data_IF_644156142723
#
_entry.id   IF_644156142723
#
_cell.length_a   1.000
_cell.length_b   1.000
_cell.length_c   1.000
_cell.angle_alpha   90.00
_cell.angle_beta   90.00
_cell.angle_gamma   90.00
#
_symmetry.space_group_name_H-M   'P 1'
#
loop_
_entity.id
_entity.type
_entity.pdbx_description
1 polymer ?
#
# COMPACT_ATOMS: atom_id res chain seq x y z
N UNK A 1 25.00 -53.99 9.33
CA UNK A 1 24.91 -52.98 9.63
C UNK A 1 24.68 -51.79 8.08
N UNK A 2 23.52 -52.04 8.13
CA UNK A 2 22.95 -50.88 6.77
C UNK A 2 22.06 -50.24 7.82
N UNK A 3 22.53 -48.63 7.69
CA UNK A 3 21.84 -47.75 8.46
C UNK A 3 21.41 -46.87 6.95
N UNK A 4 20.08 -47.08 6.66
CA UNK A 4 19.43 -46.47 6.48
C UNK A 4 18.74 -45.37 6.38
N UNK A 5 18.95 -44.28 5.17
CA UNK A 5 18.22 -42.94 5.27
C UNK A 5 16.76 -42.81 6.04
N UNK A 6 17.04 -41.75 6.44
CA UNK A 6 15.78 -41.58 7.05
C UNK A 6 15.65 -39.70 7.50
N UNK A 7 15.95 -38.57 6.38
CA UNK A 7 15.52 -37.84 6.71
C UNK A 7 14.97 -37.15 5.27
N UNK A 8 14.02 -37.55 4.94
CA UNK A 8 12.63 -36.91 3.73
C UNK A 8 11.24 -37.51 4.00
N UNK A 9 11.28 -37.07 4.91
CA UNK A 9 9.34 -36.79 4.98
C UNK A 9 8.80 -35.66 5.51
N UNK A 10 8.39 -34.96 4.82
CA UNK A 10 7.19 -33.99 4.76
C UNK A 10 7.38 -32.53 4.13
N UNK A 11 6.98 -32.18 3.17
CA UNK A 11 6.96 -31.31 1.92
C UNK A 11 6.29 -29.93 2.85
N UNK A 12 6.32 -30.06 4.04
CA UNK A 12 5.63 -29.50 4.56
C UNK A 12 6.74 -27.85 5.25
N UNK A 13 6.37 -26.82 4.33
CA UNK A 13 7.69 -25.38 4.76
C UNK A 13 7.47 -25.03 6.68
N UNK A 14 8.81 -25.21 7.45
CA UNK A 14 8.85 -25.16 8.69
C UNK A 14 7.61 -23.40 9.53
N UNK A 15 6.80 -23.10 10.70
CA UNK A 15 6.57 -22.12 10.27
C UNK A 15 7.63 -20.94 10.72
N UNK A 16 9.00 -21.53 11.14
CA UNK A 16 10.10 -20.53 11.17
C UNK A 16 10.48 -20.27 10.33
N UNK A 17 10.12 -20.73 8.61
CA UNK A 17 10.31 -20.31 7.50
C UNK A 17 9.06 -18.79 7.12
N UNK A 18 8.01 -19.69 7.57
CA UNK A 18 7.16 -18.07 7.32
C UNK A 18 6.83 -17.19 8.73
N UNK A 19 7.52 -17.03 9.50
CA UNK A 19 8.03 -15.98 10.55
C UNK A 19 9.03 -15.02 10.07
N UNK A 20 10.28 -15.73 9.10
CA UNK A 20 11.63 -14.92 8.56
C UNK A 20 11.17 -14.67 7.51
N UNK A 21 10.24 -14.72 6.89
CA UNK A 21 10.10 -14.49 5.31
C UNK A 21 9.04 -13.07 5.53
N UNK A 22 7.95 -13.40 6.65
CA UNK A 22 7.22 -12.26 6.82
C UNK A 22 7.52 -10.84 7.71
N UNK A 23 9.09 -11.40 8.66
CA UNK A 23 10.30 -10.55 9.37
C UNK A 23 10.83 -9.78 8.35
N UNK A 24 11.22 -10.40 7.53
CA UNK A 24 11.79 -9.83 6.31
C UNK A 24 10.69 -8.91 5.42
N UNK A 25 9.48 -9.38 5.09
CA UNK A 25 8.59 -8.55 4.62
C UNK A 25 8.32 -7.24 5.61
N UNK A 26 7.78 -7.27 6.61
CA UNK A 26 8.05 -6.46 8.04
C UNK A 26 9.07 -5.13 7.90
N UNK A 27 9.81 -6.16 7.63
CA UNK A 27 11.52 -5.35 7.67
C UNK A 27 11.93 -4.15 6.49
N UNK A 28 11.07 -4.34 5.70
CA UNK A 28 11.45 -3.65 4.48
C UNK A 28 10.31 -2.30 4.36
N UNK A 29 9.36 -2.98 5.25
CA UNK A 29 8.38 -1.87 5.57
C UNK A 29 9.01 -1.06 6.22
N UNK A 30 9.64 -1.18 7.37
CA UNK A 30 10.10 -0.52 8.33
C UNK A 30 11.31 0.06 7.80
N UNK A 31 12.22 -0.36 7.15
CA UNK A 31 13.50 0.44 6.63
C UNK A 31 12.74 1.21 5.70
N UNK A 32 11.82 1.25 4.86
CA UNK A 32 11.25 2.44 3.95
C UNK A 32 10.73 3.43 4.61
N UNK A 33 10.29 3.17 5.55
CA UNK A 33 9.94 4.30 6.96
C UNK A 33 10.87 4.97 7.41
N UNK A 34 11.24 4.48 8.39
CA UNK A 34 12.63 4.27 9.09
C UNK A 34 13.57 5.26 8.51
N UNK A 35 14.13 4.72 7.24
CA UNK A 35 14.83 5.73 6.28
C UNK A 35 14.66 7.01 5.97
N UNK A 36 13.27 7.17 5.57
CA UNK A 36 12.81 8.59 5.32
C UNK A 36 11.95 9.25 6.40
N UNK A 37 11.71 8.96 8.01
CA UNK A 37 11.34 9.63 8.85
C UNK A 37 13.00 10.03 9.40
N UNK A 38 14.03 9.68 9.44
CA UNK A 38 15.35 9.84 10.19
C UNK A 38 16.28 10.91 9.42
N UNK A 39 16.28 10.68 7.96
CA UNK A 39 16.55 11.47 7.32
C UNK A 39 15.79 13.06 7.08
N UNK A 40 14.61 12.99 7.23
CA UNK A 40 13.70 13.93 7.08
C UNK A 40 13.68 15.15 8.43
N UNK A 41 14.18 14.11 9.49
CA UNK A 41 14.47 15.11 10.90
C UNK A 41 16.17 15.39 10.63
N UNK A 42 16.86 14.53 10.41
CA UNK A 42 18.06 15.22 10.07
C UNK A 42 18.14 16.66 9.32
N UNK A 43 17.39 16.62 8.23
CA UNK A 43 17.23 17.67 7.26
C UNK A 43 16.23 18.85 8.23
N UNK A 44 15.22 18.98 8.71
CA UNK A 44 14.43 19.48 9.51
C UNK A 44 15.63 20.10 10.44
N UNK A 45 16.06 19.25 11.11
CA UNK A 45 17.27 19.57 12.64
C UNK A 45 18.11 20.00 11.98
N UNK A 46 18.79 20.03 10.65
CA UNK A 46 19.63 21.37 10.23
C UNK A 46 19.52 22.36 9.63
N UNK A 47 18.45 22.58 9.17
CA UNK A 47 17.49 23.80 9.47
C UNK A 47 17.64 24.86 10.42
N UNK A 48 17.29 23.92 11.76
CA UNK A 48 16.65 24.09 13.09
C UNK A 48 17.88 24.66 13.41
N UNK A 49 18.93 24.06 13.63
CA UNK A 49 20.20 24.49 14.07
C UNK A 49 20.75 25.67 13.08
N UNK A 50 20.56 25.98 11.87
CA UNK A 50 21.43 26.90 10.49
C UNK A 50 20.62 27.88 10.97
N UNK A 51 19.41 28.40 11.84
CA UNK A 51 18.24 29.16 12.56
C UNK A 51 18.87 29.41 13.70
N UNK A 52 19.18 28.76 14.35
CA UNK A 52 19.40 29.43 15.96
C UNK A 52 20.92 29.71 16.10
N UNK A 53 22.34 29.70 15.10
CA UNK A 53 23.26 30.12 15.17
C UNK A 53 23.59 31.04 14.26
N UNK A 54 22.78 31.14 13.10
CA UNK A 54 22.88 32.55 12.17
C UNK A 54 21.94 33.52 12.00
N UNK A 55 20.64 33.12 13.39
CA UNK A 55 19.56 34.06 12.97
C UNK A 55 18.74 33.80 11.41
N UNK A 56 19.36 33.26 10.23
CA UNK A 56 18.63 33.33 9.14
C UNK A 56 17.48 31.91 8.63
N UNK A 57 16.65 32.23 8.77
CA UNK A 57 15.82 30.77 8.19
C UNK A 57 15.80 30.71 6.79
N UNK A 58 15.65 29.16 6.32
CA UNK A 58 15.70 28.80 4.77
C UNK A 58 14.35 28.78 4.40
N UNK A 59 13.29 29.74 4.08
CA UNK A 59 12.27 30.14 3.31
C UNK A 59 12.19 29.82 1.91
N UNK A 60 13.13 28.48 1.62
CA UNK A 60 12.83 28.36 0.04
C UNK A 60 11.59 27.26 -0.24
N UNK A 61 11.01 27.68 -0.36
CA UNK A 61 9.99 26.47 -1.21
C UNK A 61 10.46 25.19 -1.58
N UNK A 62 11.67 25.39 -2.42
CA UNK A 62 12.08 24.29 -3.41
C UNK A 62 13.04 23.36 -2.35
N UNK A 63 13.46 23.97 -1.04
CA UNK A 63 14.44 23.13 0.13
C UNK A 63 13.50 22.77 0.79
N UNK A 64 12.00 22.82 1.00
CA UNK A 64 10.47 22.16 1.90
C UNK A 64 9.97 21.62 0.75
N UNK A 65 9.99 21.07 -0.19
CA UNK A 65 9.99 20.35 -0.34
C UNK A 65 11.33 18.85 -1.11
N UNK A 66 12.05 19.44 -0.88
CA UNK A 66 13.38 18.47 -0.86
C UNK A 66 13.21 17.88 0.41
N UNK A 67 13.04 18.33 0.92
CA UNK A 67 12.84 18.00 2.48
C UNK A 67 11.86 17.24 3.08
N UNK A 68 10.66 16.77 2.09
CA UNK A 68 9.60 16.39 2.55
C UNK A 68 9.65 15.13 1.42
N UNK A 69 9.68 15.41 0.37
CA UNK A 69 9.78 14.29 -0.69
C UNK A 69 11.13 13.72 -0.99
N UNK A 70 12.16 13.60 -0.98
CA UNK A 70 13.59 13.17 -1.44
C UNK A 70 14.12 12.20 -0.10
N UNK A 71 13.44 12.17 1.16
CA UNK A 71 13.44 11.47 2.22
C UNK A 71 13.18 9.98 1.93
N UNK A 72 11.38 10.23 1.54
CA UNK A 72 10.71 9.06 1.18
C UNK A 72 11.21 8.26 -0.16
N UNK A 73 11.91 8.94 -0.96
CA UNK A 73 12.12 8.52 -2.05
C UNK A 73 13.08 7.55 -2.01
N UNK A 74 14.12 8.21 -1.25
CA UNK A 74 15.30 7.42 -0.69
C UNK A 74 15.15 6.55 0.62
N UNK A 75 14.17 6.49 1.02
CA UNK A 75 13.70 5.45 2.30
C UNK A 75 13.31 4.32 1.14
N UNK A 76 12.53 4.98 0.13
CA UNK A 76 12.12 3.65 -0.87
C UNK A 76 13.62 2.72 -1.34
N UNK A 77 13.69 3.55 -2.06
CA UNK A 77 15.04 3.24 -3.09
C UNK A 77 16.19 2.36 -2.14
N UNK A 78 16.17 2.57 -0.24
CA UNK A 78 17.13 1.50 0.48
C UNK A 78 16.58 0.56 0.36
N UNK A 79 15.20 0.31 0.86
CA UNK A 79 14.01 -0.71 0.70
C UNK A 79 13.90 -1.43 0.09
N UNK A 80 14.37 -0.81 -1.65
CA UNK A 80 14.37 -2.31 -2.89
C UNK A 80 15.69 -2.62 -3.47
N UNK A 81 16.67 -1.53 -2.71
CA UNK A 81 18.11 -2.23 -2.82
C UNK A 81 18.02 -3.54 -1.94
N UNK A 82 17.90 -3.50 -0.53
CA UNK A 82 17.71 -4.25 0.47
C UNK A 82 16.41 -5.62 -0.13
N UNK A 83 15.59 -5.49 -0.62
CA UNK A 83 14.77 -6.37 -1.17
C UNK A 83 15.64 -7.39 -2.31
N UNK A 84 16.00 -6.30 -3.54
CA UNK A 84 16.30 -6.91 -4.43
C UNK A 84 17.89 -7.94 -3.64
N UNK A 85 18.29 -7.80 -2.85
CA UNK A 85 19.76 -8.40 -1.82
C UNK A 85 19.68 -9.57 -1.52
N UNK A 86 18.50 -9.20 -0.76
CA UNK A 86 17.34 -10.54 -0.27
C UNK A 86 16.59 -11.38 -0.88
N UNK A 87 16.46 -10.90 -2.13
CA UNK A 87 15.42 -11.90 -3.26
C UNK A 87 16.14 -12.59 -4.34
N UNK A 88 17.21 -11.74 -4.98
CA UNK A 88 18.02 -12.14 -5.69
C UNK A 88 17.13 -11.62 -7.16
N UNK A 89 16.15 -11.12 -7.60
CA UNK A 89 15.20 -10.80 -8.28
C UNK A 89 15.60 -9.22 -8.37
N UNK A 90 15.71 -9.30 -10.12
CA UNK A 90 16.33 -8.17 -10.68
C UNK A 90 14.67 -6.87 -10.69
N UNK A 91 15.16 -5.65 -10.85
CA UNK A 91 13.83 -4.75 -11.16
C UNK A 91 13.19 -4.87 -12.69
N UNK A 92 14.12 -5.09 -13.54
CA UNK A 92 13.71 -5.23 -14.88
C UNK A 92 12.84 -6.93 -14.98
N UNK A 93 12.70 -7.92 -14.01
CA UNK A 93 12.32 -8.71 -14.36
C UNK A 93 10.66 -8.60 -13.83
N UNK A 94 10.55 -7.32 -12.79
CA UNK A 94 8.65 -6.93 -12.94
C UNK A 94 8.22 -6.21 -13.56
N UNK A 95 9.07 -6.17 -14.68
CA UNK A 95 7.84 -5.19 -15.64
C UNK A 95 8.03 -5.89 -16.82
N UNK A 96 7.53 -6.88 -17.07
CA UNK A 96 7.29 -8.25 -18.17
C UNK A 96 5.64 -7.68 -19.06
N UNK A 97 6.06 -7.71 -20.54
CA UNK A 97 4.99 -7.15 -21.11
C UNK A 97 4.07 -8.11 -21.75
N UNK A 98 2.28 -7.46 -21.58
CA UNK A 98 1.29 -8.58 -22.80
C UNK A 98 0.75 -7.35 -23.64
N UNK A 99 0.02 -8.36 -24.11
CA UNK A 99 -0.96 -7.31 -24.44
C UNK A 99 -2.39 -7.69 -23.93
N UNK A 100 -2.46 -8.19 -22.55
CA UNK A 100 -4.29 -8.02 -22.12
C UNK A 100 -3.88 -7.44 -21.02
N UNK A 101 -2.72 -6.57 -21.06
CA UNK A 101 -2.43 -6.05 -19.92
C UNK A 101 -3.59 -4.46 -20.39
N UNK A 102 -3.75 -4.00 -20.94
CA UNK A 102 -5.02 -2.54 -21.63
C UNK A 102 -5.97 -2.98 -20.74
N UNK A 103 -6.86 -4.33 -21.00
CA UNK A 103 -7.86 -4.98 -20.69
C UNK A 103 -7.87 -5.64 -18.91
N UNK A 104 -6.77 -5.52 -18.42
CA UNK A 104 -6.92 -6.17 -17.10
C UNK A 104 -6.55 -4.46 -16.50
N UNK A 105 -6.09 -3.09 -16.63
CA UNK A 105 -6.10 -1.71 -16.48
C UNK A 105 -7.40 -1.45 -16.57
N UNK A 106 -8.33 -1.30 -17.16
CA UNK A 106 -9.56 -1.20 -17.71
C UNK A 106 -10.51 -1.71 -16.49
N UNK A 107 -10.33 -3.00 -16.37
CA UNK A 107 -11.94 -4.04 -15.50
C UNK A 107 -10.71 -3.95 -14.24
N UNK A 108 -9.27 -3.82 -13.73
CA UNK A 108 -9.30 -3.17 -12.59
C UNK A 108 -9.35 -1.90 -12.27
N UNK A 109 -9.02 -0.82 -13.10
CA UNK A 109 -9.63 0.35 -12.37
C UNK A 109 -11.09 0.51 -12.35
N UNK A 110 -12.13 -0.08 -13.27
CA UNK A 110 -13.04 0.17 -12.77
C UNK A 110 -13.71 -0.84 -11.49
N UNK A 111 -13.22 -1.56 -10.74
CA UNK A 111 -13.30 -2.40 -9.84
C UNK A 111 -12.68 -1.50 -8.39
N UNK A 112 -11.28 -0.99 -8.47
CA UNK A 112 -10.84 0.61 -8.06
C UNK A 112 -11.63 1.16 -7.50
N UNK A 113 -12.49 2.12 -9.03
CA UNK A 113 -13.23 2.91 -8.54
C UNK A 113 -14.44 2.56 -7.20
N UNK A 114 -15.03 1.38 -7.65
CA UNK A 114 -16.15 0.46 -6.90
C UNK A 114 -15.93 0.45 -5.45
N UNK A 115 -14.60 -0.21 -5.64
CA UNK A 115 -14.23 -0.44 -4.05
C UNK A 115 -13.73 0.59 -3.38
N UNK A 116 -13.62 1.64 -4.02
CA UNK A 116 -13.19 3.27 -3.36
C UNK A 116 -14.51 3.98 -2.53
N UNK A 117 -15.39 3.75 -3.15
CA UNK A 117 -16.89 4.21 -2.58
C UNK A 117 -17.34 3.78 -1.84
N UNK A 118 -17.43 2.12 -1.90
CA UNK A 118 -17.51 1.31 -0.91
C UNK A 118 -16.95 1.83 0.50
N UNK A 119 -15.68 1.78 0.29
CA UNK A 119 -14.61 1.98 1.57
C UNK A 119 -14.34 3.68 2.03
N UNK A 120 -15.03 4.39 1.07
CA UNK A 120 -14.81 6.15 1.58
C UNK A 120 -16.49 5.95 2.51
N UNK A 121 -17.37 4.95 1.97
CA UNK A 121 -18.71 5.17 3.43
C UNK A 121 -18.84 4.17 4.15
N UNK A 122 -17.95 3.36 4.32
CA UNK A 122 -17.44 2.69 5.48
C UNK A 122 -16.50 3.60 6.41
N UNK A 123 -15.50 4.23 5.95
CA UNK A 123 -14.30 5.06 6.36
C UNK A 123 -15.50 6.61 7.16
N UNK A 124 -16.34 6.94 6.14
CA UNK A 124 -17.52 8.26 6.80
C UNK A 124 -18.01 7.67 7.71
N UNK A 125 -18.66 6.57 7.59
CA UNK A 125 -19.59 5.99 8.82
C UNK A 125 -18.97 6.17 10.25
N UNK A 126 -17.78 5.31 9.87
CA UNK A 126 -16.99 4.61 11.09
C UNK A 126 -16.36 6.32 11.51
N UNK A 127 -15.58 7.17 10.96
CA UNK A 127 -15.14 8.55 11.53
C UNK A 127 -16.55 9.31 12.08
N UNK A 128 -17.66 9.04 11.63
CA UNK A 128 -19.10 9.87 12.28
C UNK A 128 -19.34 9.19 13.72
N UNK A 129 -19.16 8.24 14.15
CA UNK A 129 -18.81 6.98 14.88
C UNK A 129 -18.26 7.10 16.13
N UNK A 130 -17.00 7.61 15.72
CA UNK A 130 -16.20 8.04 16.50
C UNK A 130 -16.00 9.28 17.18
N UNK A 131 -16.47 10.26 16.15
CA UNK A 131 -17.02 11.50 16.04
C UNK A 131 -18.13 12.15 17.44
N UNK A 132 -18.76 11.20 17.34
CA UNK A 132 -20.15 11.06 18.51
C UNK A 132 -19.66 10.63 19.60
N UNK A 133 -18.46 9.83 19.53
CA UNK A 133 -17.73 9.44 21.27
C UNK A 133 -16.62 10.61 21.92
N UNK A 134 -16.72 11.60 20.84
CA UNK A 134 -15.80 13.03 21.23
C UNK A 134 -14.40 12.52 20.58
N UNK A 135 -14.00 11.56 19.85
CA UNK A 135 -12.58 11.63 18.65
C UNK A 135 -12.50 13.08 17.83
N UNK A 136 -11.53 13.18 17.40
CA UNK A 136 -11.91 13.99 16.15
C UNK A 136 -11.13 13.51 14.82
N UNK A 137 -12.09 12.67 14.38
CA UNK A 137 -11.41 11.63 12.88
C UNK A 137 -12.31 12.54 11.99
N UNK A 138 -10.97 13.04 10.72
CA UNK A 138 -11.41 13.37 9.42
C UNK A 138 -11.07 12.66 8.43
N UNK A 139 -11.45 12.50 7.22
CA UNK A 139 -11.74 11.95 5.93
C UNK A 139 -10.04 12.87 5.88
N UNK A 140 -9.89 11.20 4.81
CA UNK A 140 -8.14 11.75 4.76
C UNK A 140 -8.58 12.84 3.60
N UNK A 141 -7.79 13.81 3.64
CA UNK A 141 -7.90 15.28 2.05
C UNK A 141 -6.58 14.91 1.81
N UNK A 142 -6.91 14.89 0.48
CA UNK A 142 -6.02 14.79 -0.95
C UNK A 142 -6.06 15.84 -1.78
N UNK A 143 -6.63 16.67 -1.52
CA UNK A 143 -6.58 18.33 -1.88
C UNK A 143 -5.01 19.22 -1.55
N UNK A 144 -4.88 19.85 -2.58
CA UNK A 144 -3.42 21.00 -2.02
C UNK A 144 -4.40 22.54 -2.36
N UNK A 145 -5.58 22.55 -1.63
CA UNK A 145 -6.19 23.90 -1.97
C UNK A 145 -5.40 24.99 -1.51
N UNK A 146 -4.68 24.86 -0.21
CA UNK A 146 -4.33 25.94 0.43
C UNK A 146 -2.36 25.80 0.58
N UNK A 147 -2.26 25.04 -0.65
CA UNK A 147 -0.27 25.67 -0.98
C UNK A 147 -0.20 26.14 -2.29
N UNK A 148 1.04 26.60 -2.31
CA UNK A 148 1.43 27.14 -3.31
C UNK A 148 1.31 26.41 -5.12
N UNK A 149 1.49 26.88 -6.16
CA UNK A 149 1.19 26.23 -7.23
C UNK A 149 2.28 25.33 -7.16
N UNK A 150 3.60 26.03 -6.93
CA UNK A 150 4.73 25.31 -7.85
C UNK A 150 4.70 23.79 -6.48
N UNK A 151 4.33 24.24 -5.04
CA UNK A 151 4.17 22.71 -4.36
C UNK A 151 3.43 21.80 -4.63
N UNK A 152 1.94 22.51 -5.38
CA UNK A 152 1.07 21.30 -5.20
C UNK A 152 1.51 20.73 -7.06
N UNK A 153 2.05 20.89 -7.61
CA UNK A 153 2.64 20.27 -8.51
C UNK A 153 3.45 19.40 -8.44
N UNK A 154 4.82 20.07 -7.41
CA UNK A 154 5.45 18.91 -7.05
C UNK A 154 4.41 17.88 -6.29
N UNK A 155 3.77 18.02 -5.04
CA UNK A 155 2.95 17.24 -5.00
C UNK A 155 2.20 15.98 -5.34
N UNK A 156 1.34 16.95 -6.38
CA UNK A 156 0.81 15.89 -7.21
C UNK A 156 1.36 15.01 -8.03
N UNK A 157 2.81 15.33 -8.71
CA UNK A 157 3.93 14.18 -9.34
C UNK A 157 4.52 13.13 -8.32
N UNK A 158 4.68 13.85 -6.98
CA UNK A 158 5.02 12.78 -5.98
C UNK A 158 3.78 11.54 -5.99
N UNK A 159 2.64 12.07 -5.67
CA UNK A 159 1.60 11.31 -4.69
C UNK A 159 1.22 10.65 -5.68
N UNK A 160 0.59 11.14 -6.74
CA UNK A 160 0.00 10.53 -8.08
C UNK A 160 1.09 9.55 -9.16
N UNK A 161 2.24 9.75 -9.24
CA UNK A 161 3.36 8.91 -9.73
C UNK A 161 4.36 8.22 -9.12
N UNK A 162 4.92 9.40 -8.71
CA UNK A 162 6.68 8.82 -8.00
C UNK A 162 6.08 7.52 -6.89
N UNK A 163 5.38 7.77 -6.01
CA UNK A 163 4.70 6.72 -4.61
C UNK A 163 4.27 5.88 -5.58
N UNK A 164 3.09 5.77 -6.33
CA UNK A 164 2.64 4.48 -6.73
C UNK A 164 3.71 3.18 -7.26
N UNK A 165 4.18 4.05 -8.00
CA UNK A 165 5.18 3.34 -9.10
C UNK A 165 6.42 2.94 -7.38
N UNK A 166 7.01 3.42 -6.83
CA UNK A 166 7.97 2.98 -5.13
C UNK A 166 7.08 1.70 -4.30
N UNK A 167 5.98 2.21 -4.27
CA UNK A 167 4.90 1.50 -3.62
C UNK A 167 4.74 -0.02 -4.25
N UNK A 168 4.13 -0.25 -5.13
CA UNK A 168 4.52 -1.38 -6.41
C UNK A 168 5.37 -2.06 -6.07
N UNK A 169 6.44 -1.37 -6.68
CA UNK A 169 7.57 -2.17 -6.77
C UNK A 169 8.18 -2.53 -5.14
N UNK A 170 8.14 -1.81 -4.36
CA UNK A 170 8.43 -2.50 -2.72
C UNK A 170 7.10 -3.78 -2.35
N UNK A 171 6.25 -3.35 -2.55
CA UNK A 171 4.57 -4.42 -1.91
C UNK A 171 4.49 -5.49 -2.94
N UNK A 172 4.52 -4.99 -4.15
CA UNK A 172 4.08 -6.72 -5.12
C UNK A 172 5.28 -6.86 -6.07
N UNK A 173 6.45 -6.27 -6.35
CA UNK A 173 7.87 -6.39 -6.69
C UNK A 173 8.08 -7.19 -5.94
N UNK A 174 8.11 -7.22 -4.63
CA UNK A 174 9.07 -7.58 -3.32
C UNK A 174 8.33 -8.24 -2.20
N UNK A 175 7.64 -7.37 -1.59
CA UNK A 175 7.03 -8.18 -0.63
C UNK A 175 6.14 -9.59 -0.97
N UNK A 176 5.33 -8.83 -1.54
CA UNK A 176 4.07 -10.63 -1.81
C UNK A 176 5.00 -11.15 -2.59
N UNK A 177 5.89 -11.08 -3.40
CA UNK A 177 6.58 -12.21 -4.45
C UNK A 177 7.51 -13.22 -3.12
N UNK A 178 7.94 -12.76 -1.98
CA UNK A 178 8.82 -13.25 -0.91
C UNK A 178 7.99 -14.04 -0.42
N UNK A 179 6.50 -13.75 0.02
CA UNK A 179 5.12 -14.12 0.68
C UNK A 179 4.77 -15.77 -0.26
N UNK A 180 4.83 -15.13 -1.89
CA UNK A 180 4.11 -16.32 -2.47
C UNK A 180 4.21 -17.59 -2.39
N UNK A 181 5.21 -18.00 -1.83
CA UNK A 181 5.65 -19.42 -1.58
C UNK A 181 4.94 -20.25 -0.33
N UNK A 182 4.66 -19.17 0.25
CA UNK A 182 3.11 -19.74 1.60
C UNK A 182 2.10 -20.00 1.21
N UNK A 183 1.61 -19.18 0.09
CA UNK A 183 -0.04 -18.86 -0.64
C UNK A 183 -0.05 -17.98 -1.03
N UNK A 184 -0.76 -18.04 -2.32
CA UNK A 184 -1.04 -16.58 -3.14
C UNK A 184 -2.11 -16.15 -2.57
N UNK A 185 -2.93 -16.42 -2.10
CA UNK A 185 -3.61 -15.76 -1.17
C UNK A 185 -3.48 -14.90 0.28
N UNK A 186 -2.37 -15.88 1.13
CA UNK A 186 -1.84 -15.44 2.40
C UNK A 186 -1.02 -13.87 1.81
N UNK A 187 -0.27 -14.10 0.72
CA UNK A 187 0.82 -13.31 0.11
C UNK A 187 -0.21 -12.01 -0.15
N UNK A 188 -1.44 -12.08 -1.09
CA UNK A 188 -2.15 -11.12 -0.93
C UNK A 188 -2.39 -10.63 0.09
N UNK A 189 -2.76 -10.91 1.07
CA UNK A 189 -3.48 -10.57 2.14
C UNK A 189 -2.74 -9.89 3.18
N UNK A 190 -1.28 -10.46 3.28
CA UNK A 190 -0.81 -10.20 4.23
C UNK A 190 0.09 -8.63 3.63
N UNK A 191 0.32 -8.73 2.67
CA UNK A 191 1.61 -7.27 1.44
C UNK A 191 0.48 -6.63 1.48
N UNK A 192 -1.21 -6.60 1.72
CA UNK A 192 -2.30 -5.44 1.97
C UNK A 192 -2.34 -5.12 3.13
N UNK A 193 -1.81 -6.06 3.92
CA UNK A 193 -1.94 -5.64 5.66
C UNK A 193 -0.57 -4.53 5.67
N UNK A 194 0.26 -4.96 5.08
CA UNK A 194 1.66 -3.71 5.31
C UNK A 194 1.47 -2.86 4.65
N UNK A 195 0.99 -2.89 3.30
CA UNK A 195 0.68 -1.91 2.54
C UNK A 195 -0.29 -0.84 3.36
N UNK A 196 -1.68 -1.17 3.97
CA UNK A 196 -2.48 -0.44 4.77
C UNK A 196 -1.88 0.37 6.23
N UNK A 197 -0.70 -0.73 6.97
CA UNK A 197 0.30 0.21 8.01
C UNK A 197 1.03 1.37 7.59
N UNK A 198 1.81 0.92 6.45
CA UNK A 198 2.59 1.73 5.85
C UNK A 198 2.17 3.54 5.25
N UNK A 199 0.51 3.55 5.54
CA UNK A 199 0.50 4.62 5.44
C UNK A 199 -0.34 5.98 6.82
N UNK A 200 0.07 5.09 7.53
CA UNK A 200 0.40 5.66 9.33
C UNK A 200 -1.35 6.51 9.39
N UNK A 201 -1.96 6.63 9.02
CA UNK A 201 -3.27 7.14 9.06
C UNK A 201 -4.64 6.41 9.39
N UNK A 202 -5.43 6.22 10.34
CA UNK A 202 -6.68 5.09 11.07
C UNK A 202 -7.55 5.28 9.75
N UNK A 203 -7.83 6.23 8.94
CA UNK A 203 -8.98 6.35 8.03
C UNK A 203 -8.59 5.98 7.02
N UNK A 204 -7.35 5.72 6.15
CA UNK A 204 -6.84 4.99 5.12
C UNK A 204 -6.77 3.53 5.85
N UNK A 205 -6.73 2.86 6.67
CA UNK A 205 -5.99 1.56 6.79
C UNK A 205 -6.87 0.56 6.23
N UNK A 206 -8.50 0.56 6.42
CA UNK A 206 -9.68 -0.16 5.83
C UNK A 206 -9.09 0.45 4.10
N UNK A 207 -9.83 1.56 3.27
CA UNK A 207 -9.14 1.50 2.21
C UNK A 207 -7.85 1.36 1.76
N UNK A 208 -6.77 1.44 2.01
CA UNK A 208 -5.60 1.10 1.64
C UNK A 208 -5.63 -0.68 1.73
N UNK A 209 -5.82 -1.10 2.94
CA UNK A 209 -5.94 -2.58 2.88
C UNK A 209 -6.65 -3.25 1.33
N UNK A 210 -8.05 -2.43 1.66
CA UNK A 210 -8.81 -2.82 0.38
C UNK A 210 -8.10 -2.91 -1.10
N UNK A 211 -7.88 -1.64 -1.12
CA UNK A 211 -6.95 -1.52 -2.41
C UNK A 211 -5.76 -2.24 -2.81
N UNK A 212 -5.01 -2.52 -1.30
CA UNK A 212 -4.42 -3.64 -0.97
C UNK A 212 -4.09 -4.98 -1.46
N UNK A 213 -5.22 -4.99 -1.51
CA UNK A 213 -5.59 -6.62 -2.28
C UNK A 213 -6.27 -6.91 -3.62
N UNK A 214 -6.92 -5.86 -4.29
CA UNK A 214 -7.21 -5.50 -5.84
C UNK A 214 -5.76 -5.62 -6.31
N UNK A 215 -4.95 -4.56 -5.76
CA UNK A 215 -3.81 -4.59 -6.39
C UNK A 215 -2.49 -5.84 -6.26
N UNK A 216 -2.81 -6.73 -5.53
CA UNK A 216 -1.97 -7.70 -5.11
C UNK A 216 -2.61 -8.78 -6.00
N UNK A 217 -4.01 -8.74 -5.97
CA UNK A 217 -4.59 -9.84 -7.44
C UNK A 217 -4.26 -9.50 -8.86
N UNK A 218 -4.42 -8.15 -9.16
CA UNK A 218 -4.12 -7.72 -10.27
C UNK A 218 -2.50 -7.96 -11.01
N UNK A 219 -1.33 -7.82 -10.18
CA UNK A 219 0.01 -7.73 -9.54
C UNK A 219 0.54 -9.54 -9.92
N UNK A 220 -0.38 -10.64 -8.89
CA UNK A 220 -0.30 -12.15 -9.48
C UNK A 220 -1.01 -12.09 -11.01
N UNK A 221 -2.00 -11.62 -11.10
CA UNK A 221 -2.77 -12.27 -12.15
C UNK A 221 -1.99 -11.60 -13.66
N UNK A 222 -1.54 -10.51 -14.05
CA UNK A 222 -0.56 -9.93 -14.60
C UNK A 222 0.61 -10.62 -14.77
N UNK A 223 1.33 -11.10 -14.13
CA UNK A 223 2.58 -11.14 -13.31
C UNK A 223 3.61 -10.25 -14.09
N UNK A 224 3.14 -9.22 -13.91
CA UNK A 224 3.58 -7.99 -13.97
C UNK A 224 3.12 -6.34 -13.49
N UNK A 225 4.53 -5.54 -13.11
CA UNK A 225 3.68 -4.13 -12.15
C UNK A 225 3.09 -3.64 -13.14
N UNK A 226 3.67 -3.76 -14.19
CA UNK A 226 2.83 -2.51 -15.18
C UNK A 226 1.36 -1.87 -15.28
N UNK A 227 0.01 -3.29 -15.17
CA UNK A 227 -1.15 -2.67 -14.85
C UNK A 227 -1.39 -2.07 -13.74
N UNK A 228 -0.73 -3.18 -12.45
CA UNK A 228 -1.07 -2.28 -11.23
C UNK A 228 -0.44 -0.93 -10.92
N UNK A 229 0.75 -0.92 -11.42
CA UNK A 229 1.10 0.92 -11.47
C UNK A 229 0.27 1.61 -11.96
N UNK A 230 -0.19 1.20 -13.54
CA UNK A 230 -1.26 2.07 -13.78
C UNK A 230 -2.67 2.16 -13.17
N UNK A 231 -3.17 0.91 -12.83
CA UNK A 231 -3.96 1.20 -11.93
C UNK A 231 -3.93 2.09 -10.23
N UNK A 232 -3.31 1.73 -10.13
CA UNK A 232 -2.73 2.69 -8.85
C UNK A 232 -2.71 3.89 -9.16
N UNK A 233 -2.02 4.51 -10.14
CA UNK A 233 -1.18 5.73 -10.85
C UNK A 233 -2.89 6.87 -10.92
N UNK A 234 -3.94 6.37 -11.72
CA UNK A 234 -4.93 6.34 -12.10
C UNK A 234 -5.85 6.31 -10.87
N UNK A 235 -5.84 5.99 -10.10
CA UNK A 235 -6.65 6.05 -8.88
C UNK A 235 -6.19 6.99 -8.09
N UNK A 236 -4.68 7.74 -7.84
CA UNK A 236 -4.24 8.57 -7.08
C UNK A 236 -4.59 10.11 -8.02
N UNK A 237 -4.66 9.78 -8.96
CA UNK A 237 -4.78 10.99 -9.79
C UNK A 237 -6.74 11.25 -9.79
N UNK A 238 -7.21 10.37 -9.75
CA UNK A 238 -8.77 10.39 -9.56
C UNK A 238 -9.09 11.01 -7.66
N UNK A 239 -8.43 10.50 -7.23
CA UNK A 239 -8.63 10.66 -5.80
C UNK A 239 -7.83 12.60 -4.93
N UNK A 240 -6.90 12.86 -6.15
CA UNK A 240 -6.71 14.06 -6.05
C UNK A 240 -7.66 15.05 -6.62
N UNK A 241 -8.18 14.73 -7.69
CA UNK A 241 -9.25 14.98 -8.63
C UNK A 241 -10.44 15.69 -7.94
N UNK A 242 -10.85 14.62 -7.77
CA UNK A 242 -12.09 14.66 -6.30
C UNK A 242 -12.19 15.51 -5.63
N UNK A 243 -10.67 15.08 -4.56
CA UNK A 243 -10.45 16.09 -3.67
C UNK A 243 -10.43 17.35 -3.27
N UNK A 244 -10.15 17.72 -5.08
CA UNK A 244 -9.69 19.40 -4.95
C UNK A 244 -11.00 19.90 -6.00
N UNK A 245 -11.85 19.04 -6.81
CA UNK A 245 -12.96 19.67 -7.64
C UNK A 245 -14.47 19.48 -6.52
N UNK A 246 -14.39 18.49 -5.67
CA UNK A 246 -15.75 18.20 -5.36
C UNK A 246 -16.24 19.33 -4.27
N UNK A 247 -15.28 20.36 -3.75
CA UNK A 247 -15.73 21.34 -2.83
C UNK A 247 -16.41 22.51 -3.41
N UNK A 248 -15.52 23.10 -4.68
CA UNK A 248 -15.81 24.07 -5.49
C UNK A 248 -17.24 23.79 -6.46
N UNK A 249 -17.95 22.54 -6.43
CA UNK A 249 -19.09 22.25 -7.31
C UNK A 249 -20.05 22.17 -6.57
N UNK A 250 -21.33 22.70 -7.13
CA UNK A 250 -22.83 22.89 -6.50
C UNK A 250 -23.05 21.57 -6.20
N UNK A 251 -23.59 21.46 -4.77
CA UNK A 251 -24.30 20.35 -4.24
C UNK A 251 -24.70 19.14 -5.56
N UNK A 252 -25.99 19.85 -6.27
CA UNK A 252 -26.65 19.19 -6.97
C UNK A 252 -25.30 17.85 -7.97
N UNK A 253 -24.49 19.61 -8.50
CA UNK A 253 -23.06 18.49 -9.28
C UNK A 253 -22.54 17.03 -8.64
N UNK A 254 -22.34 17.51 -7.44
CA UNK A 254 -21.57 16.27 -6.61
C UNK A 254 -22.92 15.15 -6.39
N UNK A 255 -23.80 15.10 -6.36
CA UNK A 255 -24.44 14.69 -5.97
C UNK A 255 -24.92 13.47 -7.16
N UNK A 256 -25.18 14.29 -8.24
CA UNK A 256 -25.27 13.86 -9.82
C UNK A 256 -23.75 12.43 -9.84
N UNK A 257 -22.64 13.09 -9.69
CA UNK A 257 -21.63 12.57 -10.32
C UNK A 257 -21.08 11.60 -8.73
N UNK A 258 -21.40 11.78 -7.83
CA UNK A 258 -21.63 10.19 -6.86
C UNK A 258 -22.63 9.12 -7.58
N UNK A 259 -23.70 9.51 -8.16
CA UNK A 259 -24.87 8.12 -8.39
C UNK A 259 -23.92 7.93 -9.52
N UNK A 260 -23.62 8.50 -10.78
CA UNK A 260 -22.75 7.81 -12.06
C UNK A 260 -21.90 6.83 -11.29
N UNK A 261 -20.74 7.62 -10.23
CA UNK A 261 -19.54 6.92 -9.94
C UNK A 261 -20.35 5.77 -9.30
N UNK A 262 -21.47 5.50 -8.58
CA UNK A 262 -21.78 3.91 -8.06
C UNK A 262 -22.53 3.32 -9.35
N UNK A 263 -23.21 4.12 -9.95
CA UNK A 263 -23.70 3.07 -10.88
C UNK A 263 -22.30 2.61 -11.80
N UNK A 264 -21.19 3.46 -12.03
CA UNK A 264 -20.04 2.74 -13.17
C UNK A 264 -19.39 1.21 -12.31
N UNK A 265 -19.26 1.77 -10.71
CA UNK A 265 -18.75 1.13 -9.63
C UNK A 265 -19.40 -0.61 -9.91
N UNK A 266 -21.23 -0.24 -9.60
CA UNK A 266 -21.84 -1.83 -9.66
C UNK A 266 -21.22 -2.10 -11.12
N UNK A 267 -21.59 -2.03 -11.95
CA UNK A 267 -21.07 -2.45 -13.32
C UNK A 267 -20.14 -2.98 -13.66
N UNK A 268 -18.98 -2.28 -12.84
CA UNK A 268 -17.35 -2.84 -12.60
C UNK A 268 -17.41 -4.34 -11.94
N UNK A 269 -18.21 -4.04 -10.96
CA UNK A 269 -18.12 -5.56 -10.06
C UNK A 269 -19.15 -6.49 -10.44
N UNK A 270 -20.19 -6.44 -11.63
CA UNK A 270 -20.48 -7.24 -11.98
C UNK A 270 -20.03 -8.00 -13.07
N UNK A 271 -19.19 -7.22 -14.02
CA UNK A 271 -17.99 -7.50 -15.21
C UNK A 271 -16.51 -8.44 -14.06
N UNK A 272 -16.57 -7.61 -13.35
CA UNK A 272 -15.66 -8.49 -12.55
C UNK A 272 -15.75 -9.84 -11.56
N UNK A 273 -16.80 -9.83 -11.31
CA UNK A 273 -17.57 -11.45 -10.92
C UNK A 273 -17.72 -11.90 -12.03
N UNK A 274 -18.26 -11.49 -13.46
CA UNK A 274 -18.41 -12.35 -14.50
C UNK A 274 -17.23 -13.23 -15.31
N UNK A 275 -16.18 -12.27 -14.90
CA UNK A 275 -15.00 -12.13 -15.70
C UNK A 275 -14.22 -13.34 -14.93
N UNK A 276 -14.08 -13.12 -13.35
CA UNK A 276 -13.32 -13.84 -12.19
C UNK A 276 -14.24 -15.59 -11.80
N UNK A 277 -15.65 -15.78 -12.18
CA UNK A 277 -15.92 -16.89 -12.32
C UNK A 277 -15.46 -17.59 -13.09
N UNK A 278 -14.68 -17.10 -14.26
CA UNK A 278 -14.16 -18.46 -15.67
C UNK A 278 -13.41 -18.45 -15.58
N UNK A 279 -12.60 -17.76 -14.32
CA UNK A 279 -10.94 -17.83 -14.08
C UNK A 279 -10.54 -18.59 -12.98
N UNK A 280 -11.20 -18.64 -11.69
CA UNK A 280 -11.23 -19.92 -10.75
C UNK A 280 -11.71 -20.72 -10.94
N UNK A 281 -12.43 -21.14 -11.66
CA UNK A 281 -12.45 -22.61 -12.11
C UNK A 281 -11.63 -23.26 -12.95
N UNK A 282 -10.87 -22.49 -13.86
CA UNK A 282 -9.61 -23.17 -14.94
C UNK A 282 -8.25 -23.00 -13.83
N UNK A 283 -7.99 -22.60 -12.62
CA UNK A 283 -6.69 -22.83 -12.10
C UNK A 283 -6.98 -23.32 -10.41
N UNK A 284 -7.45 -24.66 -9.74
CA UNK A 284 -7.17 -25.26 -9.26
C UNK A 284 -5.76 -25.85 -9.39
N UNK A 285 -4.66 -25.53 -9.09
CA UNK A 285 -3.23 -26.48 -9.23
C UNK A 285 -3.63 -27.66 -8.14
N UNK A 286 -3.09 -28.38 -7.91
CA UNK A 286 -3.07 -29.57 -7.34
C UNK A 286 -2.90 -28.70 -5.88
N UNK A 287 -3.90 -29.43 -5.17
CA UNK A 287 -3.43 -28.97 -3.46
C UNK A 287 -1.91 -29.47 -3.15
N UNK A 288 -1.50 -29.07 -2.76
CA UNK A 288 -0.25 -29.69 -2.49
C UNK A 288 -0.53 -30.01 -0.52
N UNK A 289 -0.48 -31.00 -0.81
CA UNK A 289 -0.90 -31.94 0.03
C UNK A 289 0.61 -31.87 1.24
N UNK A 290 0.33 -31.92 2.60
CA UNK A 290 1.34 -31.11 3.22
C UNK A 290 1.44 -29.54 3.66
N UNK A 291 1.41 -28.58 3.20
CA UNK A 291 0.93 -26.92 3.50
C UNK A 291 0.35 -26.75 4.89
N UNK A 292 1.44 -26.34 5.49
CA UNK A 292 0.95 -25.38 6.94
C UNK A 292 -0.53 -25.02 6.97
N UNK A 293 -1.71 -25.21 7.41
CA UNK A 293 -3.07 -24.87 7.80
C UNK A 293 -2.91 -23.23 7.50
N UNK A 294 -3.29 -22.53 6.86
CA UNK A 294 -2.97 -20.89 6.70
C UNK A 294 -3.77 -20.45 7.83
N UNK A 295 -4.38 -20.50 8.43
CA UNK A 295 -4.40 -19.88 10.11
C UNK A 295 -2.67 -19.99 10.66
N UNK A 296 -2.54 -21.24 10.63
CA UNK A 296 -1.04 -21.36 11.23
C UNK A 296 0.17 -20.58 10.20
N UNK A 297 -0.11 -20.31 9.50
CA UNK A 297 0.44 -19.15 8.69
C UNK A 297 0.84 -18.07 9.07
N UNK A 298 -0.58 -17.54 9.10
CA UNK A 298 -1.02 -16.23 9.12
C UNK A 298 -0.74 -16.01 11.06
N UNK A 299 -1.04 -16.74 11.69
CA UNK A 299 -0.28 -16.79 13.61
C UNK A 299 1.03 -16.58 13.19
N UNK A 300 2.01 -17.30 12.36
CA UNK A 300 3.39 -17.34 12.08
C UNK A 300 3.72 -16.07 12.01
N UNK A 301 3.23 -15.35 11.22
CA UNK A 301 3.25 -14.19 10.23
C UNK A 301 3.78 -12.70 11.48
N UNK A 302 2.01 -12.96 11.67
CA UNK A 302 1.91 -11.73 12.77
C UNK A 302 2.80 -12.06 14.15
N UNK A 303 3.41 -12.77 14.33
CA UNK A 303 4.44 -13.23 15.47
C UNK A 303 6.02 -12.70 14.93
N UNK A 304 5.76 -12.33 13.60
CA UNK A 304 7.45 -11.83 13.83
C UNK A 304 7.61 -10.34 14.33
N UNK A 305 8.83 -10.78 15.06
CA UNK A 305 9.21 -9.31 15.90
C UNK A 305 9.55 -7.91 15.08
N UNK A 306 9.44 -7.80 13.94
CA UNK A 306 8.94 -6.57 12.91
C UNK A 306 8.25 -6.34 12.32
N UNK A 307 6.71 -7.10 12.00
CA UNK A 307 5.60 -7.04 12.70
C UNK A 307 4.85 -6.77 13.51
N UNK A 308 5.37 -6.85 14.95
CA UNK A 308 4.91 -6.26 16.50
C UNK A 308 5.76 -5.38 16.49
N UNK A 309 6.95 -4.67 15.94
CA UNK A 309 7.69 -3.29 16.53
C UNK A 309 6.51 -2.48 15.25
N UNK A 310 6.06 -2.68 13.81
CA UNK A 310 5.73 -1.93 13.12
C UNK A 310 4.10 -1.85 13.66
N UNK A 311 3.24 -2.59 14.56
CA UNK A 311 2.07 -2.79 14.87
C UNK A 311 2.20 -1.31 16.38
N UNK A 312 3.52 -1.62 16.97
CA UNK A 312 3.78 -0.60 17.88
C UNK A 312 3.87 0.81 17.92
N UNK A 313 4.67 1.24 16.56
CA UNK A 313 4.80 2.26 15.77
C UNK A 313 3.93 2.73 15.75
N UNK A 314 2.85 2.14 14.81
CA UNK A 314 1.39 2.29 14.15
C UNK A 314 0.48 2.52 15.66
N UNK A 315 0.46 1.88 16.44
CA UNK A 315 -0.09 2.05 17.76
C UNK A 315 0.00 3.35 18.70
N UNK A 316 1.14 4.42 18.82
CA UNK A 316 2.12 4.98 19.22
C UNK A 316 1.31 6.35 18.46
N UNK A 317 1.17 6.15 17.32
CA UNK A 317 0.99 7.26 16.22
C UNK A 317 -0.90 7.58 16.19
N UNK A 318 -1.31 6.80 16.33
CA UNK A 318 -2.76 6.24 16.72
C UNK A 318 -2.94 7.08 18.11
N UNK A 319 -2.94 6.59 19.38
CA UNK A 319 -2.50 6.95 20.70
C UNK A 319 -2.02 8.55 20.58
N UNK A 320 -0.92 8.98 20.04
CA UNK A 320 -0.70 10.55 20.34
C UNK A 320 -2.03 11.43 19.48
N UNK A 321 -2.13 10.64 17.69
CA UNK A 321 -3.84 12.00 17.34
C UNK A 321 -5.26 11.52 18.02
N UNK A 322 -5.31 10.42 18.98
CA UNK A 322 -6.46 10.67 19.31
C UNK A 322 -6.77 11.28 20.78
N UNK A 323 -5.71 10.99 21.78
CA UNK A 323 -5.42 11.23 23.14
C UNK A 323 -4.89 12.79 23.49
N UNK A 324 -4.40 13.68 22.64
CA UNK A 324 -4.43 15.12 22.74
C UNK A 324 -5.60 15.34 23.23
N UNK A 325 -5.89 15.42 24.52
CA UNK A 325 -6.92 16.25 24.94
C UNK A 325 -6.01 17.53 25.08
#
# INVERSE_FOLDING_TARGET
MSRSSNNSVSGVKPVSAVRKASGWASGLVIIALFAATLLSYAVWGLDSLIFKVTGIQIDLELYQIFASILPTILGAATATLVARKLTGIKIKELFNRSEKHLKTVVVGFGLCIGLNLVTSLVTELFAQWLNKGGAVVTPPDFSYSNETPFWSCALLVYSCLIAPVLEEVIFRGYVLRLLRRFGTGFAILFSALLFAFYHYDLTQLLPAFVMGCLFGYIAVRSDSLLPVIAVHVLNNVVAVLLSTLLPVLSPTIVLTLNIILYALALVSLIIAISVCRGEFRKRRGPALEGQLAQTKVFGAALLSPTWILLLLVYLYEIITKILVF
#
